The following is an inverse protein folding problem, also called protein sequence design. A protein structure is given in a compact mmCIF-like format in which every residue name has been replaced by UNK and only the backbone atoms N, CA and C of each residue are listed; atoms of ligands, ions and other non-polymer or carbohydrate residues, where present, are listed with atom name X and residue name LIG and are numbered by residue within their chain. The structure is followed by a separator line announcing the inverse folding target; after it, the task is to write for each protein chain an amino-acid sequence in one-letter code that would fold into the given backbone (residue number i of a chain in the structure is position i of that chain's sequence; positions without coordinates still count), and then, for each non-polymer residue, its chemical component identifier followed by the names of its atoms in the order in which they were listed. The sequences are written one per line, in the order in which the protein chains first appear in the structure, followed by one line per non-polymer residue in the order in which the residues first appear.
data_IF_912612292050
#
_entry.id   IF_912612292050
#
_cell.length_a   1.000
_cell.length_b   1.000
_cell.length_c   1.000
_cell.angle_alpha   90.00
_cell.angle_beta   90.00
_cell.angle_gamma   90.00
#
_symmetry.space_group_name_H-M   'P 1'
#
loop_
_entity.id
_entity.type
_entity.pdbx_description
1 polymer ?
#
# COMPACT_ATOMS: atom_id res chain seq x y z
N UNK A 1 16.58 43.75 -10.81
CA UNK A 1 16.97 43.23 -9.44
C UNK A 1 17.35 41.77 -10.19
N UNK A 2 18.78 41.05 -9.43
CA UNK A 2 19.02 40.06 -9.52
C UNK A 2 18.25 38.88 -9.30
N UNK A 3 17.49 37.73 -10.09
CA UNK A 3 17.13 36.54 -9.62
C UNK A 3 18.47 35.76 -9.07
N UNK A 4 18.23 35.81 -7.94
CA UNK A 4 19.30 34.27 -7.16
C UNK A 4 18.78 33.20 -6.99
N UNK A 5 19.58 32.62 -7.88
CA UNK A 5 19.38 30.85 -8.35
C UNK A 5 20.47 30.33 -7.58
N UNK A 6 19.77 29.13 -7.02
CA UNK A 6 20.70 28.33 -6.08
C UNK A 6 22.21 27.82 -7.01
N UNK A 7 21.53 27.29 -8.17
CA UNK A 7 22.95 27.07 -9.43
C UNK A 7 23.02 28.45 -10.41
N UNK A 8 23.34 29.26 -10.26
CA UNK A 8 23.90 30.13 -11.33
C UNK A 8 24.04 29.81 -12.74
N UNK A 9 23.41 30.30 -13.83
CA UNK A 9 23.63 29.65 -15.68
C UNK A 9 24.35 29.65 -15.65
N UNK A 10 25.64 30.85 -15.28
CA UNK A 10 26.91 30.68 -15.51
C UNK A 10 27.71 29.40 -14.96
N UNK A 11 27.64 28.67 -13.75
CA UNK A 11 28.17 27.75 -13.46
C UNK A 11 27.08 26.54 -13.42
N UNK A 12 25.93 26.44 -13.94
CA UNK A 12 25.51 24.96 -14.73
C UNK A 12 26.23 25.31 -16.35
N UNK A 13 26.49 25.94 -17.37
CA UNK A 13 26.71 26.01 -18.09
C UNK A 13 28.18 25.80 -18.22
N UNK A 14 29.17 25.60 -17.81
CA UNK A 14 30.37 25.04 -17.23
C UNK A 14 30.82 23.66 -17.10
N UNK A 15 29.59 23.41 -16.06
CA UNK A 15 29.50 22.04 -15.22
C UNK A 15 29.05 21.78 -16.91
N UNK A 16 28.13 21.79 -17.63
CA UNK A 16 27.63 20.59 -18.62
C UNK A 16 28.41 20.94 -19.70
N UNK A 17 29.15 21.72 -19.94
CA UNK A 17 30.34 21.66 -21.38
C UNK A 17 31.17 20.74 -20.92
N UNK A 18 31.38 20.41 -19.70
CA UNK A 18 32.86 19.48 -19.04
C UNK A 18 31.82 18.22 -18.90
N UNK A 19 30.56 17.57 -18.90
CA UNK A 19 29.72 16.75 -18.67
C UNK A 19 29.34 16.14 -19.67
N UNK A 20 29.14 14.79 -19.77
CA UNK A 20 28.81 13.68 -21.13
C UNK A 20 27.13 13.42 -20.87
N UNK A 21 27.22 13.64 -19.21
CA UNK A 21 25.19 13.81 -18.66
C UNK A 21 24.88 14.36 -17.77
N UNK A 22 23.55 14.59 -17.26
CA UNK A 22 23.00 15.17 -16.59
C UNK A 22 23.15 14.33 -15.16
N UNK A 23 23.40 13.47 -15.43
CA UNK A 23 23.99 12.15 -13.73
C UNK A 23 25.44 12.89 -13.64
N UNK A 24 26.45 12.96 -14.47
CA UNK A 24 27.56 13.94 -14.38
C UNK A 24 27.38 15.02 -13.76
N UNK A 25 27.15 15.87 -14.44
CA UNK A 25 26.69 17.33 -13.79
C UNK A 25 26.31 17.10 -12.54
N UNK A 26 25.61 16.29 -11.95
CA UNK A 26 25.00 16.09 -10.68
C UNK A 26 26.37 15.71 -9.81
N UNK A 27 26.85 14.80 -9.98
CA UNK A 27 28.00 14.44 -9.46
C UNK A 27 28.92 15.65 -9.21
N UNK A 28 29.45 16.48 -10.00
CA UNK A 28 30.30 17.65 -10.04
C UNK A 28 29.52 18.46 -9.42
N UNK A 29 28.05 18.86 -8.62
CA UNK A 29 27.78 19.95 -8.35
C UNK A 29 27.29 18.90 -7.38
N UNK A 30 28.24 17.95 -6.32
CA UNK A 30 27.96 17.24 -5.40
C UNK A 30 26.54 16.69 -4.38
N UNK A 31 25.92 17.11 -5.47
CA UNK A 31 24.12 16.20 -5.59
C UNK A 31 23.89 14.65 -5.68
N UNK A 32 23.45 14.19 -4.71
CA UNK A 32 22.66 12.61 -4.79
C UNK A 32 22.02 12.56 -5.86
N UNK A 33 22.20 11.14 -6.91
CA UNK A 33 21.31 10.76 -8.14
C UNK A 33 20.47 10.34 -7.65
N UNK A 34 19.03 11.13 -7.67
CA UNK A 34 17.91 10.78 -7.53
C UNK A 34 16.94 11.59 -8.32
N UNK A 35 15.92 11.01 -8.38
CA UNK A 35 14.82 11.58 -9.71
C UNK A 35 14.51 12.72 -9.76
N UNK A 36 14.29 13.51 -8.37
CA UNK A 36 13.63 15.00 -8.12
C UNK A 36 15.41 15.35 -8.45
N UNK A 37 16.18 15.20 -8.53
CA UNK A 37 17.34 16.04 -8.49
C UNK A 37 17.45 16.43 -10.14
N UNK A 38 17.65 14.97 -10.80
CA UNK A 38 17.58 15.00 -11.76
C UNK A 38 16.51 15.87 -13.10
N UNK A 39 15.19 15.73 -12.87
CA UNK A 39 14.32 16.75 -12.60
C UNK A 39 14.87 17.73 -13.09
N UNK A 40 15.12 18.68 -11.52
CA UNK A 40 15.21 19.85 -11.53
C UNK A 40 16.19 20.62 -11.94
N UNK A 41 17.60 19.81 -12.39
CA UNK A 41 18.43 20.16 -13.40
C UNK A 41 18.46 20.43 -14.42
N UNK A 42 17.51 19.31 -15.11
CA UNK A 42 17.46 19.02 -16.63
C UNK A 42 16.39 20.11 -17.04
N UNK A 43 15.65 20.78 -15.93
CA UNK A 43 14.39 21.87 -16.10
C UNK A 43 15.23 23.02 -16.04
N UNK A 44 16.30 23.47 -15.36
CA UNK A 44 17.04 24.14 -14.91
C UNK A 44 18.09 24.79 -16.43
N UNK A 45 18.55 23.44 -16.91
CA UNK A 45 19.44 23.79 -18.13
C UNK A 45 18.59 24.20 -19.33
N UNK A 46 17.46 23.22 -19.45
CA UNK A 46 16.38 23.93 -20.65
C UNK A 46 16.08 25.53 -20.30
N UNK A 47 15.70 25.80 -19.25
CA UNK A 47 15.30 27.40 -19.35
C UNK A 47 16.24 28.07 -19.07
N UNK A 48 17.58 28.01 -19.00
CA UNK A 48 18.93 28.84 -18.99
C UNK A 48 19.35 28.47 -20.64
N UNK A 49 18.82 27.81 -21.30
CA UNK A 49 19.02 27.07 -23.01
C UNK A 49 20.64 27.10 -22.85
N UNK A 50 20.88 26.31 -21.93
CA UNK A 50 22.19 25.83 -22.09
C UNK A 50 22.52 24.41 -23.03
N UNK A 51 23.13 24.08 -23.96
CA UNK A 51 23.85 23.45 -24.68
C UNK A 51 23.60 22.05 -24.18
N UNK A 52 23.00 21.11 -24.40
CA UNK A 52 23.05 19.58 -23.69
C UNK A 52 23.30 18.32 -24.65
N UNK A 53 23.34 19.12 -26.61
CA UNK A 53 23.44 17.78 -27.58
C UNK A 53 24.05 16.78 -27.17
N UNK A 54 25.73 17.36 -26.57
CA UNK A 54 26.50 16.14 -26.79
C UNK A 54 26.32 15.59 -25.42
N UNK A 55 25.23 15.54 -24.80
CA UNK A 55 25.12 14.46 -23.62
C UNK A 55 24.62 13.43 -24.13
N UNK A 56 25.37 12.03 -23.62
CA UNK A 56 24.88 10.62 -24.51
C UNK A 56 23.64 10.55 -23.35
N UNK A 57 22.69 10.34 -24.50
CA UNK A 57 21.16 9.75 -24.33
C UNK A 57 21.57 8.70 -23.45
N UNK A 58 21.02 8.78 -22.09
CA UNK A 58 20.15 7.51 -21.28
C UNK A 58 19.91 7.09 -22.32
N UNK A 59 20.00 5.48 -22.94
CA UNK A 59 18.99 4.40 -23.28
C UNK A 59 19.44 4.32 -24.66
N UNK A 60 20.46 4.54 -25.30
CA UNK A 60 21.69 3.79 -26.19
C UNK A 60 21.66 2.34 -25.70
N UNK A 61 20.65 1.78 -25.90
CA UNK A 61 20.38 -0.08 -25.86
C UNK A 61 21.67 -0.49 -27.13
N UNK A 62 22.69 -0.64 -26.58
CA UNK A 62 23.51 -1.41 -27.54
C UNK A 62 22.05 -2.41 -28.80
N UNK A 63 22.19 -1.76 -30.11
CA UNK A 63 21.09 -2.88 -31.18
C UNK A 63 21.65 -4.37 -30.35
N UNK A 64 20.98 -5.17 -29.96
CA UNK A 64 20.97 -6.48 -29.35
C UNK A 64 21.09 -7.23 -31.01
N UNK A 65 21.97 -8.47 -30.82
CA UNK A 65 22.12 -8.96 -32.20
C UNK A 65 20.66 -9.40 -32.61
N UNK A 66 20.26 -9.37 -33.88
CA UNK A 66 19.13 -9.94 -34.65
C UNK A 66 19.48 -10.67 -35.00
N UNK A 67 18.71 -12.14 -34.28
CA UNK A 67 18.82 -13.46 -34.35
C UNK A 67 18.34 -13.25 -36.19
N UNK A 68 18.82 -14.61 -37.10
CA UNK A 68 18.46 -14.57 -38.07
C UNK A 68 16.89 -15.79 -37.90
N UNK A 69 15.90 -15.58 -38.61
CA UNK A 69 14.91 -16.89 -38.44
C UNK A 69 15.78 -18.22 -38.58
N UNK A 70 16.71 -18.40 -39.10
CA UNK A 70 17.04 -20.07 -38.87
C UNK A 70 17.45 -20.42 -37.49
N UNK A 71 18.45 -19.28 -36.71
CA UNK A 71 19.03 -19.27 -35.69
C UNK A 71 17.78 -19.61 -34.63
N UNK A 72 16.81 -18.90 -34.58
CA UNK A 72 15.81 -18.80 -33.73
C UNK A 72 14.72 -19.90 -34.07
N UNK A 73 14.49 -20.83 -35.37
CA UNK A 73 14.14 -21.70 -35.44
C UNK A 73 15.18 -22.76 -34.53
N UNK A 74 16.26 -23.31 -35.16
CA UNK A 74 17.25 -24.38 -34.54
C UNK A 74 17.33 -24.20 -32.67
N UNK A 75 16.88 -22.99 -32.42
CA UNK A 75 17.06 -22.89 -30.90
C UNK A 75 15.55 -23.02 -30.21
N UNK A 76 14.82 -22.87 -30.61
CA UNK A 76 13.18 -23.12 -30.79
C UNK A 76 13.26 -25.11 -30.94
N UNK A 77 13.85 -25.80 -31.92
CA UNK A 77 13.56 -26.88 -31.84
C UNK A 77 14.24 -27.85 -30.30
N UNK A 78 15.41 -26.96 -30.19
CA UNK A 78 15.97 -27.53 -29.09
C UNK A 78 16.04 -27.45 -27.84
N UNK A 79 15.24 -26.15 -27.61
CA UNK A 79 15.05 -25.38 -26.15
C UNK A 79 13.48 -26.46 -25.56
N UNK A 80 13.30 -25.76 -24.59
CA UNK A 80 11.86 -26.13 -23.90
C UNK A 80 11.43 -24.64 -23.21
N UNK A 81 12.20 -23.68 -23.18
CA UNK A 81 11.56 -22.75 -22.55
C UNK A 81 12.71 -21.60 -22.88
N UNK A 82 11.88 -20.12 -23.51
CA UNK A 82 13.00 -18.67 -23.66
C UNK A 82 13.85 -19.00 -23.05
N UNK A 83 14.31 -19.31 -21.39
CA UNK A 83 15.79 -19.31 -20.78
C UNK A 83 16.90 -19.89 -21.65
N UNK A 84 15.89 -21.06 -21.85
CA UNK A 84 17.10 -22.13 -22.53
C UNK A 84 17.79 -21.69 -23.86
N UNK A 85 16.09 -21.69 -24.89
CA UNK A 85 16.74 -20.79 -26.02
C UNK A 85 17.71 -19.36 -25.54
N UNK A 86 17.51 -18.30 -25.14
CA UNK A 86 18.24 -17.61 -25.14
C UNK A 86 20.06 -18.07 -24.71
N UNK A 87 20.07 -19.23 -23.71
CA UNK A 87 21.29 -19.87 -23.15
C UNK A 87 22.07 -20.42 -24.59
N UNK A 88 21.31 -21.41 -25.39
CA UNK A 88 21.42 -21.98 -26.50
C UNK A 88 22.02 -20.92 -27.54
N UNK A 89 21.16 -19.61 -27.51
CA UNK A 89 21.83 -18.60 -28.71
C UNK A 89 23.22 -17.63 -28.40
N UNK A 90 23.45 -18.19 -26.69
CA UNK A 90 24.70 -17.17 -26.06
C UNK A 90 24.59 -16.06 -25.92
N UNK A 91 22.68 -15.80 -25.30
CA UNK A 91 22.59 -14.88 -24.84
C UNK A 91 22.40 -14.99 -23.15
N UNK A 92 22.72 -13.81 -22.42
CA UNK A 92 22.19 -14.29 -20.77
C UNK A 92 20.87 -13.88 -20.84
N UNK A 93 20.35 -14.66 -19.92
CA UNK A 93 18.82 -14.10 -19.91
C UNK A 93 18.24 -13.06 -18.81
N UNK A 94 18.03 -12.05 -19.05
CA UNK A 94 17.50 -11.08 -18.30
C UNK A 94 16.11 -10.54 -18.39
N UNK A 95 15.52 -9.70 -17.65
CA UNK A 95 14.08 -9.48 -18.01
C UNK A 95 13.72 -8.70 -19.05
N UNK A 96 14.63 -7.85 -19.92
CA UNK A 96 14.37 -6.93 -20.88
C UNK A 96 14.45 -8.18 -22.29
N UNK A 97 15.55 -9.44 -22.14
CA UNK A 97 15.75 -10.48 -22.77
C UNK A 97 14.76 -11.19 -23.50
N UNK A 98 13.99 -11.80 -22.36
CA UNK A 98 12.42 -12.39 -23.04
C UNK A 98 11.66 -11.72 -23.85
N UNK A 99 11.42 -10.29 -23.02
CA UNK A 99 10.15 -9.82 -24.28
C UNK A 99 10.87 -9.81 -25.52
N UNK A 100 11.99 -9.07 -25.95
CA UNK A 100 12.50 -9.27 -27.42
C UNK A 100 12.34 -10.57 -28.01
N UNK A 101 12.80 -11.73 -27.50
CA UNK A 101 13.18 -13.12 -27.72
C UNK A 101 11.64 -13.48 -28.67
N UNK A 102 10.87 -13.17 -27.31
CA UNK A 102 9.26 -13.34 -27.43
C UNK A 102 8.45 -12.37 -29.12
N UNK A 103 8.98 -11.12 -28.86
CA UNK A 103 8.88 -10.36 -30.35
C UNK A 103 9.00 -10.81 -31.28
N UNK A 104 10.58 -11.45 -31.48
CA UNK A 104 10.93 -11.69 -32.76
C UNK A 104 10.58 -13.47 -33.37
N UNK A 105 10.16 -14.28 -32.08
CA UNK A 105 9.44 -15.10 -32.54
C UNK A 105 8.07 -14.68 -33.13
N UNK A 106 7.77 -13.94 -32.49
CA UNK A 106 6.02 -13.62 -33.24
C UNK A 106 6.13 -13.57 -34.48
N UNK A 107 7.61 -12.22 -34.89
CA UNK A 107 7.74 -11.69 -36.28
C UNK A 107 7.69 -12.80 -37.36
N UNK A 108 8.21 -13.78 -36.73
CA UNK A 108 8.58 -14.65 -37.97
C UNK A 108 8.20 -16.17 -37.59
N UNK A 109 7.21 -15.68 -37.29
CA UNK A 109 5.83 -16.66 -36.66
C UNK A 109 6.23 -18.23 -36.55
N UNK A 110 7.45 -18.67 -35.57
CA UNK A 110 7.98 -19.86 -34.53
C UNK A 110 7.38 -20.32 -34.06
N UNK A 111 7.04 -21.35 -33.98
CA UNK A 111 6.10 -21.88 -33.20
C UNK A 111 7.22 -22.51 -31.74
N UNK A 112 7.05 -21.77 -30.84
CA UNK A 112 6.90 -21.94 -29.53
C UNK A 112 6.03 -22.36 -28.13
N UNK A 113 4.89 -23.26 -28.88
CA UNK A 113 4.03 -23.54 -27.95
C UNK A 113 4.21 -24.80 -27.55
N UNK A 114 4.97 -25.40 -27.72
CA UNK A 114 5.95 -26.83 -26.80
C UNK A 114 6.88 -26.14 -25.87
N UNK A 115 7.01 -24.97 -25.72
CA UNK A 115 7.83 -24.17 -24.54
C UNK A 115 6.85 -24.41 -23.31
N UNK A 116 7.47 -25.16 -22.61
CA UNK A 116 6.59 -25.39 -20.99
C UNK A 116 6.74 -24.08 -20.59
N UNK A 117 5.50 -23.48 -20.53
CA UNK A 117 5.63 -22.20 -19.52
C UNK A 117 5.44 -23.14 -18.20
N UNK A 118 6.47 -22.21 -17.29
CA UNK A 118 6.47 -22.84 -15.64
C UNK A 118 5.27 -23.10 -15.15
N UNK A 119 4.45 -22.15 -15.66
CA UNK A 119 2.96 -22.43 -15.19
C UNK A 119 2.05 -23.76 -15.10
N UNK A 120 2.83 -24.43 -16.18
CA UNK A 120 1.62 -26.00 -16.21
C UNK A 120 2.47 -26.90 -15.43
N UNK A 121 3.35 -26.47 -14.25
CA UNK A 121 3.87 -27.69 -13.61
C UNK A 121 2.75 -27.62 -11.98
N UNK A 122 1.31 -26.99 -11.70
CA UNK A 122 0.78 -27.37 -11.17
C UNK A 122 -0.99 -27.61 -12.02
N UNK A 123 -1.33 -28.80 -12.37
CA UNK A 123 -2.85 -29.18 -13.34
C UNK A 123 -2.65 -29.93 -11.72
N UNK A 124 -3.83 -29.21 -11.44
CA UNK A 124 -4.47 -30.05 -10.29
C UNK A 124 -5.42 -31.06 -10.80
N UNK A 125 -5.39 -32.17 -9.78
CA UNK A 125 -6.57 -32.95 -10.66
C UNK A 125 -7.89 -32.25 -10.49
N UNK A 126 -8.80 -32.69 -11.74
CA UNK A 126 -10.07 -32.05 -11.41
C UNK A 126 -10.65 -32.47 -10.28
N UNK A 127 -10.72 -33.79 -10.06
CA UNK A 127 -11.64 -34.29 -9.13
C UNK A 127 -11.36 -33.58 -7.49
N UNK A 128 -10.16 -33.44 -7.22
CA UNK A 128 -10.26 -32.62 -6.16
C UNK A 128 -10.19 -30.90 -5.97
N UNK A 129 -10.29 -30.71 -7.66
CA UNK A 129 -11.01 -28.66 -7.29
C UNK A 129 -12.11 -29.55 -7.40
N UNK A 130 -13.12 -30.31 -7.68
CA UNK A 130 -14.53 -30.56 -7.34
C UNK A 130 -15.01 -30.43 -6.03
N UNK A 131 -14.07 -31.29 -5.28
CA UNK A 131 -14.43 -31.50 -3.96
C UNK A 131 -13.92 -30.31 -3.18
N UNK A 132 -13.07 -29.67 -3.50
CA UNK A 132 -12.62 -28.76 -2.99
C UNK A 132 -13.33 -27.45 -3.18
N UNK A 133 -14.15 -27.07 -4.51
CA UNK A 133 -15.48 -26.26 -4.73
C UNK A 133 -16.71 -26.81 -3.55
N UNK A 134 -17.04 -28.32 -3.69
CA UNK A 134 -17.67 -28.66 -2.84
C UNK A 134 -17.89 -28.17 -1.53
N UNK A 135 -16.67 -28.78 -0.53
CA UNK A 135 -16.81 -28.43 0.61
C UNK A 135 -16.62 -27.24 0.94
N UNK A 136 -16.51 -25.84 0.12
CA UNK A 136 -15.99 -24.40 0.24
C UNK A 136 -17.03 -23.71 0.33
N UNK A 137 -17.18 -22.52 0.94
CA UNK A 137 -18.66 -21.47 0.49
C UNK A 137 -17.72 -20.24 0.38
N UNK A 138 -16.59 -20.04 -0.35
CA UNK A 138 -15.55 -19.36 -1.09
C UNK A 138 -14.79 -19.90 -1.62
N UNK A 139 -14.13 -18.74 -2.45
CA UNK A 139 -12.61 -19.15 -3.56
C UNK A 139 -11.68 -19.44 -2.43
N UNK A 140 -11.71 -18.34 -1.59
CA UNK A 140 -10.88 -18.48 -0.26
C UNK A 140 -10.87 -19.59 0.43
N UNK A 141 -11.78 -20.54 0.53
CA UNK A 141 -12.12 -21.67 1.21
C UNK A 141 -11.18 -22.64 0.45
N UNK A 142 -11.61 -22.14 -0.91
CA UNK A 142 -10.98 -22.89 -2.09
C UNK A 142 -9.48 -23.23 -2.21
N UNK A 143 -9.40 -22.04 -1.58
CA UNK A 143 -7.64 -21.97 -1.69
C UNK A 143 -7.11 -22.07 -0.52
N UNK A 144 -7.39 -22.21 0.33
CA UNK A 144 -7.11 -22.98 2.01
C UNK A 144 -7.27 -25.03 1.86
N UNK A 145 -8.26 -25.32 0.97
CA UNK A 145 -8.61 -26.83 0.97
C UNK A 145 -7.26 -27.37 0.22
N UNK A 146 -6.90 -26.31 -1.26
CA UNK A 146 -6.18 -26.91 -1.90
C UNK A 146 -4.38 -26.17 -1.64
N UNK A 147 -4.58 -25.71 -0.48
CA UNK A 147 -2.90 -25.45 0.13
C UNK A 147 -2.22 -24.55 -0.67
N UNK A 148 -3.16 -23.80 -1.33
CA UNK A 148 -2.36 -22.76 -2.35
C UNK A 148 -2.02 -21.53 -1.57
N UNK A 149 -1.02 -20.57 -2.42
CA UNK A 149 -1.00 -19.42 -1.59
C UNK A 149 -1.91 -18.17 -1.55
N UNK A 150 -2.08 -17.98 -0.44
CA UNK A 150 -3.41 -17.01 -0.19
C UNK A 150 -3.18 -15.82 -0.84
N UNK A 151 -4.11 -15.29 -1.72
CA UNK A 151 -4.36 -13.96 -2.06
C UNK A 151 -4.36 -14.16 -3.64
N UNK A 152 -3.77 -13.03 -4.57
CA UNK A 152 -4.77 -12.91 -5.61
C UNK A 152 -3.92 -13.76 -6.77
N UNK A 153 -2.66 -14.37 -6.45
CA UNK A 153 -2.12 -15.62 -6.96
C UNK A 153 -2.67 -16.55 -6.93
N UNK A 154 -3.48 -17.22 -5.85
CA UNK A 154 -3.93 -18.81 -5.71
C UNK A 154 -5.36 -18.43 -6.21
N UNK A 155 -6.59 -16.91 -5.94
CA UNK A 155 -7.43 -16.91 -6.86
C UNK A 155 -7.08 -16.57 -8.18
N UNK A 156 -6.24 -16.69 -8.79
CA UNK A 156 -6.07 -16.87 -10.42
C UNK A 156 -6.03 -18.70 -10.51
N UNK A 157 -5.21 -19.00 -10.10
CA UNK A 157 -5.12 -20.54 -10.41
C UNK A 157 -5.99 -21.27 -10.07
N UNK A 158 -6.90 -20.98 -9.31
CA UNK A 158 -8.37 -21.62 -9.07
C UNK A 158 -9.55 -21.58 -9.91
N UNK A 159 -9.70 -19.89 -10.67
CA UNK A 159 -10.55 -19.42 -11.41
C UNK A 159 -10.02 -20.32 -13.24
N UNK A 160 -8.72 -19.92 -13.62
CA UNK A 160 -8.20 -21.17 -14.66
C UNK A 160 -8.24 -22.58 -14.63
N UNK A 161 -8.62 -22.98 -13.42
CA UNK A 161 -8.30 -24.35 -13.21
C UNK A 161 -10.02 -24.71 -13.49
N UNK A 162 -10.39 -23.55 -13.07
CA UNK A 162 -12.24 -23.93 -13.27
C UNK A 162 -12.78 -23.82 -14.34
N UNK A 163 -11.88 -22.87 -15.01
CA UNK A 163 -12.37 -22.35 -16.53
C UNK A 163 -11.94 -24.05 -17.58
N UNK A 164 -10.59 -23.97 -17.15
CA UNK A 164 -10.02 -25.54 -17.96
C UNK A 164 -10.91 -26.42 -18.00
N UNK A 165 -11.58 -27.05 -16.58
CA UNK A 165 -12.25 -27.98 -16.57
C UNK A 165 -13.54 -28.24 -16.74
N UNK A 166 -14.14 -27.08 -16.65
CA UNK A 166 -15.25 -26.49 -16.77
C UNK A 166 -16.16 -26.51 -15.87
N UNK A 167 -15.85 -26.21 -14.41
CA UNK A 167 -16.08 -26.64 -12.86
C UNK A 167 -17.34 -25.45 -12.60
N UNK A 168 -18.51 -24.97 -12.17
CA UNK A 168 -19.35 -24.18 -11.95
C UNK A 168 -18.90 -23.62 -10.53
N UNK A 169 -18.31 -21.99 -10.71
CA UNK A 169 -18.09 -21.56 -9.07
C UNK A 169 -19.25 -21.17 -8.73
N UNK A 170 -20.58 -20.66 -9.02
CA UNK A 170 -21.57 -20.19 -8.91
C UNK A 170 -22.30 -20.28 -7.90
N UNK A 171 -21.65 -21.41 -7.40
CA UNK A 171 -22.13 -22.29 -5.92
C UNK A 171 -21.45 -21.20 -4.68
N UNK A 172 -20.50 -20.89 -5.11
CA UNK A 172 -19.69 -20.51 -4.03
C UNK A 172 -19.92 -18.67 -4.01
N UNK A 173 -20.71 -18.36 -2.71
CA UNK A 173 -21.77 -16.92 -2.95
C UNK A 173 -20.80 -16.10 -2.39
N UNK A 174 -19.52 -16.18 -2.81
CA UNK A 174 -18.10 -14.93 -2.83
C UNK A 174 -18.53 -13.84 -1.20
N UNK A 175 -18.79 -12.87 -1.86
CA UNK A 175 -18.88 -11.76 -0.75
C UNK A 175 -20.65 -11.38 0.05
N UNK A 176 -21.63 -12.42 -1.00
CA UNK A 176 -22.84 -12.62 -1.01
C UNK A 176 -23.47 -13.41 0.68
N UNK A 177 -22.31 -14.24 1.24
CA UNK A 177 -22.60 -15.21 2.42
C UNK A 177 -22.61 -14.21 3.53
N UNK A 178 -22.54 -12.63 3.29
CA UNK A 178 -22.91 -11.93 4.44
C UNK A 178 -24.35 -11.11 3.80
N UNK A 179 -24.51 -11.38 2.97
CA UNK A 179 -25.62 -10.11 2.70
C UNK A 179 -26.92 -10.72 3.28
N UNK A 180 -27.80 -9.29 3.99
CA UNK A 180 -28.68 -9.80 4.53
C UNK A 180 -28.15 -10.02 5.95
N UNK A 181 -26.91 -10.32 6.64
CA UNK A 181 -26.61 -10.34 7.50
C UNK A 181 -25.47 -8.99 8.62
N UNK A 182 -26.61 -8.39 9.02
CA UNK A 182 -25.98 -6.91 9.96
C UNK A 182 -25.38 -7.82 11.11
N UNK A 183 -24.35 -7.49 11.66
CA UNK A 183 -24.12 -7.69 12.70
C UNK A 183 -24.42 -7.20 13.89
N UNK A 184 -24.57 -7.71 15.28
CA UNK A 184 -25.43 -7.21 16.43
C UNK A 184 -25.08 -6.05 16.66
N UNK A 185 -25.72 -5.23 17.13
CA UNK A 185 -25.45 -4.13 17.40
C UNK A 185 -24.84 -4.35 19.09
N UNK A 186 -23.76 -4.21 19.66
CA UNK A 186 -23.22 -3.42 20.71
C UNK A 186 -24.73 -2.99 21.60
N UNK A 187 -24.64 -3.54 22.69
CA UNK A 187 -25.78 -2.60 23.70
C UNK A 187 -25.02 -1.48 24.31
N UNK A 188 -25.44 -0.29 24.78
CA UNK A 188 -25.09 0.43 25.93
C UNK A 188 -24.03 -0.08 27.18
N UNK A 189 -24.68 -1.47 27.86
CA UNK A 189 -24.16 -2.23 29.04
C UNK A 189 -23.05 -2.63 28.40
N UNK A 190 -22.57 -3.21 27.28
CA UNK A 190 -21.51 -3.48 26.43
C UNK A 190 -20.25 -2.62 26.11
N UNK A 191 -20.75 -1.42 25.81
CA UNK A 191 -19.92 -0.55 25.96
C UNK A 191 -19.69 0.42 26.85
N UNK A 192 -20.50 0.50 27.87
CA UNK A 192 -20.15 1.32 29.00
C UNK A 192 -19.44 0.29 30.69
N UNK A 193 -18.50 -0.19 30.05
CA UNK A 193 -17.85 -1.07 31.33
C UNK A 193 -16.44 -1.01 31.26
N UNK A 194 -15.64 -1.09 32.27
CA UNK A 194 -14.45 -1.93 32.14
C UNK A 194 -13.72 -2.54 31.59
N UNK A 195 -12.66 -2.64 30.98
CA UNK A 195 -11.99 -4.07 30.77
C UNK A 195 -10.37 -3.94 30.60
N UNK A 196 -10.17 -4.14 31.43
CA UNK A 196 -8.50 -3.89 31.78
C UNK A 196 -7.43 -4.16 30.80
N UNK A 197 -7.82 -5.78 30.19
CA UNK A 197 -7.43 -5.94 29.50
C UNK A 197 -7.41 -5.61 27.41
N UNK A 198 -8.44 -4.88 27.12
CA UNK A 198 -8.70 -4.13 26.11
C UNK A 198 -7.17 -3.70 25.19
N UNK A 199 -7.22 -4.35 24.35
CA UNK A 199 -6.05 -3.98 23.46
C UNK A 199 -6.34 -2.92 22.37
N UNK A 200 -7.24 -2.08 21.91
CA UNK A 200 -7.45 -0.74 21.48
C UNK A 200 -8.70 -0.06 22.46
N UNK A 201 -8.64 1.25 22.27
CA UNK A 201 -9.72 2.30 22.34
C UNK A 201 -10.80 2.19 21.99
N UNK A 202 -12.04 2.17 22.81
CA UNK A 202 -13.37 2.29 22.47
C UNK A 202 -13.67 3.31 21.45
N UNK A 203 -14.27 2.85 20.62
CA UNK A 203 -14.98 3.96 18.95
C UNK A 203 -15.85 4.78 19.65
N UNK A 204 -15.00 6.63 20.07
CA UNK A 204 -15.47 7.42 20.58
C UNK A 204 -17.65 7.21 20.00
N UNK A 205 -17.46 7.15 19.15
CA UNK A 205 -19.28 7.10 18.23
C UNK A 205 -19.72 6.26 19.13
N UNK A 206 -18.99 5.46 19.69
CA UNK A 206 -20.05 4.04 20.32
C UNK A 206 -20.29 4.72 21.93
N UNK A 207 -19.46 5.27 22.27
CA UNK A 207 -19.38 6.22 23.62
C UNK A 207 -20.00 7.06 23.90
N UNK A 208 -20.15 8.06 23.09
CA UNK A 208 -21.33 9.00 22.82
C UNK A 208 -22.88 8.11 22.56
N UNK A 209 -23.03 7.70 22.00
CA UNK A 209 -24.74 6.87 21.27
C UNK A 209 -24.75 6.23 22.54
N UNK A 210 -23.72 5.35 23.31
CA UNK A 210 -24.31 4.71 24.73
C UNK A 210 -24.82 5.67 26.00
N UNK A 211 -24.45 6.88 25.60
CA UNK A 211 -23.95 7.65 27.33
C UNK A 211 -25.70 8.53 26.96
N UNK A 212 -25.75 8.59 25.78
CA UNK A 212 -27.24 9.26 24.94
C UNK A 212 -28.01 8.37 25.53
N UNK A 213 -27.85 6.91 24.98
CA UNK A 213 -28.92 6.00 25.30
C UNK A 213 -29.53 5.88 27.02
N UNK A 214 -28.64 5.79 27.31
CA UNK A 214 -29.08 5.71 29.02
C UNK A 214 -29.03 7.73 29.28
N UNK A 215 -29.58 8.08 28.80
CA UNK A 215 -30.02 9.50 29.27
C UNK A 215 -28.70 10.71 29.64
N UNK A 216 -27.59 10.18 29.35
CA UNK A 216 -26.83 11.72 30.00
C UNK A 216 -27.01 12.59 28.74
N UNK A 217 -27.51 13.83 29.12
CA UNK A 217 -27.59 15.41 28.70
C UNK A 217 -25.93 15.55 28.09
N UNK A 218 -26.02 15.97 26.86
CA UNK A 218 -24.86 16.47 26.29
C UNK A 218 -24.75 17.93 26.22
N UNK A 219 -24.33 17.85 27.44
CA UNK A 219 -23.88 19.49 28.23
C UNK A 219 -22.07 19.43 28.69
N UNK A 220 -22.38 20.18 28.83
CA UNK A 220 -20.00 20.49 29.37
C UNK A 220 -20.06 19.90 31.00
N UNK A 221 -19.88 18.71 31.16
CA UNK A 221 -19.68 18.90 32.89
C UNK A 221 -18.88 20.16 33.59
N UNK A 222 -17.92 20.98 33.51
CA UNK A 222 -16.80 21.92 33.60
C UNK A 222 -18.10 23.00 33.70
N UNK A 223 -18.28 23.71 32.55
CA UNK A 223 -19.14 24.84 32.40
C UNK A 223 -20.55 24.44 31.92
N UNK A 224 -21.45 23.56 31.65
CA UNK A 224 -22.17 23.22 31.27
C UNK A 224 -22.69 24.12 29.97
N UNK A 225 -21.66 24.47 29.41
CA UNK A 225 -22.43 24.47 27.63
C UNK A 225 -22.71 23.46 26.87
N UNK A 226 -23.67 23.82 26.39
CA UNK A 226 -24.67 23.11 25.25
C UNK A 226 -24.40 23.92 23.61
N UNK A 227 -24.56 25.27 23.59
CA UNK A 227 -24.46 25.51 22.40
C UNK A 227 -23.68 26.73 22.44
N UNK A 228 -22.90 27.35 21.20
CA UNK A 228 -21.52 28.08 21.30
C UNK A 228 -21.69 29.12 19.71
N UNK A 229 -21.95 29.88 19.63
CA UNK A 229 -22.08 30.69 18.49
C UNK A 229 -23.68 30.45 17.82
N UNK A 230 -24.34 29.97 18.53
CA UNK A 230 -25.78 29.69 18.12
C UNK A 230 -26.10 28.40 17.26
N UNK A 231 -24.88 27.29 17.69
CA UNK A 231 -24.88 26.09 17.18
C UNK A 231 -24.39 25.15 18.14
N UNK A 232 -24.78 23.48 18.53
CA UNK A 232 -24.79 22.92 18.85
C UNK A 232 -23.17 22.87 18.96
N UNK A 233 -22.40 22.45 20.61
CA UNK A 233 -20.99 22.39 20.29
C UNK A 233 -20.61 20.74 20.25
N UNK A 234 -19.39 20.69 20.00
CA UNK A 234 -18.84 18.94 19.61
C UNK A 234 -18.35 19.10 21.11
N UNK A 235 -19.12 18.38 21.54
CA UNK A 235 -18.68 17.81 23.71
C UNK A 235 -17.92 16.13 22.99
N UNK A 236 -16.63 16.63 23.99
CA UNK A 236 -15.79 15.59 24.05
C UNK A 236 -15.39 14.44 24.79
N UNK A 237 -15.97 13.27 24.90
CA UNK A 237 -15.62 12.46 25.89
C UNK A 237 -14.42 12.07 26.51
N UNK A 238 -14.99 12.65 27.81
CA UNK A 238 -13.33 12.76 28.89
C UNK A 238 -13.55 11.44 29.73
N UNK A 239 -12.65 10.55 29.82
CA UNK A 239 -12.39 10.07 31.08
C UNK A 239 -11.79 10.63 32.30
N UNK A 240 -12.24 10.29 33.68
CA UNK A 240 -12.02 11.34 34.62
C UNK A 240 -10.79 10.94 35.38
N UNK A 241 -10.91 9.50 35.09
CA UNK A 241 -9.57 9.08 35.86
C UNK A 241 -8.25 8.80 34.63
N UNK A 242 -8.63 9.06 33.42
CA UNK A 242 -7.56 9.13 32.49
C UNK A 242 -7.09 7.48 31.64
N UNK A 243 -8.11 6.73 32.25
CA UNK A 243 -7.79 5.52 31.76
C UNK A 243 -8.92 5.22 30.94
N UNK A 244 -8.43 5.21 29.61
CA UNK A 244 -9.41 5.00 28.50
C UNK A 244 -10.14 3.86 28.26
N UNK A 245 -9.29 2.54 29.05
CA UNK A 245 -10.07 1.16 29.66
C UNK A 245 -11.20 1.11 30.46
N UNK A 246 -11.57 2.37 31.37
CA UNK A 246 -12.79 2.25 31.94
C UNK A 246 -13.62 3.32 31.28
N UNK A 247 -14.66 2.49 30.49
CA UNK A 247 -15.69 2.94 29.98
C UNK A 247 -16.80 3.08 30.78
N UNK A 248 -17.21 3.03 32.10
CA UNK A 248 -18.11 2.90 32.63
C UNK A 248 -18.67 4.62 33.06
N UNK A 249 -19.90 4.07 33.20
CA UNK A 249 -20.43 5.51 32.92
C UNK A 249 -20.17 6.79 33.49
N UNK A 250 -19.95 6.36 34.94
CA UNK A 250 -19.58 7.45 35.93
C UNK A 250 -18.37 7.45 35.67
N UNK A 251 -17.42 7.44 35.39
CA UNK A 251 -15.97 8.09 35.14
C UNK A 251 -16.31 8.52 33.59
N UNK A 252 -17.14 8.28 32.51
CA UNK A 252 -16.80 9.42 31.88
C UNK A 252 -18.12 10.33 31.67
N UNK A 253 -17.16 11.47 31.49
CA UNK A 253 -17.78 12.76 30.94
C UNK A 253 -17.91 13.58 30.03
N UNK A 254 -18.72 14.45 29.42
CA UNK A 254 -18.88 15.36 28.33
C UNK A 254 -17.98 16.84 28.86
N UNK A 255 -17.43 16.94 28.16
CA UNK A 255 -16.34 18.73 27.88
C UNK A 255 -16.15 19.29 26.73
N UNK A 256 -16.69 20.30 26.93
CA UNK A 256 -16.42 21.28 25.55
C UNK A 256 -14.92 21.32 25.36
N UNK A 257 -14.11 21.69 24.00
CA UNK A 257 -12.68 21.59 23.63
C UNK A 257 -12.18 22.77 24.58
N UNK A 258 -12.99 23.80 24.90
CA UNK A 258 -11.89 24.77 25.49
C UNK A 258 -11.68 24.29 27.44
N UNK A 259 -13.33 23.32 27.69
CA UNK A 259 -12.73 22.67 29.17
C UNK A 259 -12.16 21.78 29.09
N UNK A 260 -12.04 20.58 28.12
CA UNK A 260 -11.05 19.74 28.14
C UNK A 260 -9.71 20.03 28.30
N UNK A 261 -9.52 21.04 26.98
CA UNK A 261 -7.96 21.22 27.26
C UNK A 261 -7.11 21.74 27.98
N UNK A 262 -7.92 21.75 29.12
CA UNK A 262 -7.58 22.03 30.74
C UNK A 262 -7.64 21.39 31.74
N UNK A 263 -7.72 20.02 31.15
CA UNK A 263 -7.64 18.99 32.27
C UNK A 263 -6.35 18.45 32.02
N UNK A 264 -5.81 17.20 33.65
CA UNK A 264 -4.46 16.65 33.28
C UNK A 264 -4.22 15.80 32.14
N UNK A 265 -5.26 15.47 32.17
CA UNK A 265 -5.73 14.08 31.05
C UNK A 265 -5.63 14.57 29.39
N UNK A 266 -5.67 16.00 29.18
CA UNK A 266 -5.79 16.00 27.87
C UNK A 266 -4.14 16.01 26.90
N UNK A 267 -4.38 15.89 25.30
CA UNK A 267 -3.26 15.00 25.07
C UNK A 267 -2.03 14.09 25.75
N UNK A 268 -2.55 13.63 26.71
CA UNK A 268 -1.60 13.33 27.26
C UNK A 268 -0.11 13.47 28.42
N UNK A 269 -0.83 14.59 28.96
CA UNK A 269 -0.37 15.16 29.63
C UNK A 269 0.12 14.33 31.20
N UNK A 270 -0.83 13.83 31.37
CA UNK A 270 -0.58 12.54 32.37
C UNK A 270 0.82 11.71 32.35
N UNK A 271 0.89 11.63 31.59
CA UNK A 271 1.97 10.12 30.96
C UNK A 271 3.30 10.36 31.74
N UNK A 272 3.56 11.86 32.19
CA UNK A 272 4.72 11.99 32.96
C UNK A 272 4.38 11.41 34.38
N UNK A 273 3.38 11.79 34.84
CA UNK A 273 2.83 11.60 35.98
C UNK A 273 2.70 10.03 36.80
N UNK A 274 2.67 8.78 35.64
CA UNK A 274 2.92 7.78 36.06
C UNK A 274 3.97 7.14 36.65
N UNK A 275 4.94 7.69 36.27
CA UNK A 275 6.61 7.21 36.43
C UNK A 275 6.78 8.34 37.92
N UNK A 276 6.54 8.13 39.17
CA UNK A 276 7.19 8.91 40.15
C UNK A 276 7.64 9.93 40.55
N UNK A 277 7.46 11.12 39.58
CA UNK A 277 7.71 12.22 39.73
C UNK A 277 7.65 13.29 40.73
N UNK A 278 8.11 13.51 41.75
CA UNK A 278 8.05 14.73 42.91
C UNK A 278 6.77 15.46 42.64
N UNK A 279 5.61 15.89 43.24
CA UNK A 279 4.61 17.10 42.76
C UNK A 279 5.51 18.42 43.58
N UNK A 280 4.96 19.11 41.54
CA UNK A 280 4.87 20.60 41.39
C UNK A 280 4.28 21.53 42.67
N UNK A 281 5.01 22.24 43.11
CA UNK A 281 4.31 23.29 44.48
C UNK A 281 3.75 23.93 43.56
N UNK A 282 1.96 24.08 44.47
CA UNK A 282 0.88 25.01 43.59
C UNK A 282 1.19 26.70 43.98
N UNK A 283 1.08 27.05 42.17
CA UNK A 283 1.31 28.27 42.30
C UNK A 283 0.18 28.90 43.25
N UNK A 284 0.81 30.17 43.81
CA UNK A 284 -0.10 31.10 44.38
C UNK A 284 -1.06 31.71 43.87
#
# INVERSE_FOLDING_TARGET
MARFYKYPPERLAELAAESRSVSEVLRKLGLPILGGHHTHISRQLKQFGIDTSHFTRCGQHHKPPAYTRDELTEAAATSHSFREMLRSLGAEPSPSSYGRIRAQCSEFAIDTSHFRALTTRRRLDPDRLREAVAESQSIAGVVRALELPHGSAGYRLVRRWADDYSIDLTNLPGQAHNRGKTAPRLSSVEILRHEPDRSKRQRVHLLRRALTEIGRAPQCAKCGIVDSHGAPIILEVDHINGDWRDNRSENLRYLCPNCHSQTDTFCGRNASRTSGGIPAAPLR
#
